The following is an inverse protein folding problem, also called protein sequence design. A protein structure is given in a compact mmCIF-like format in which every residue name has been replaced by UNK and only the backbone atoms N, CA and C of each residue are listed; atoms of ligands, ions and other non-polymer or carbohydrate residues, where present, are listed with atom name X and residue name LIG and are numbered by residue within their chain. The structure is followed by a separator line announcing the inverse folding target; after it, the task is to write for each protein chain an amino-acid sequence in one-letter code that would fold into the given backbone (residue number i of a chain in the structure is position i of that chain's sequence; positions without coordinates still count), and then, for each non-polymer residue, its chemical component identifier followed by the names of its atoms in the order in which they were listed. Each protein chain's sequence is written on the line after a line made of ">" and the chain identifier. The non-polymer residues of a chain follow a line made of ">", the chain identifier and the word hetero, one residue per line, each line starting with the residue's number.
data_IF_894552754406
#
_entry.id   IF_894552754406
#
_cell.length_a   1.000
_cell.length_b   1.000
_cell.length_c   1.000
_cell.angle_alpha   90.00
_cell.angle_beta   90.00
_cell.angle_gamma   90.00
#
_symmetry.space_group_name_H-M   'P 1'
#
loop_
_entity.id
_entity.type
_entity.pdbx_description
1 polymer ?
#
# COMPACT_ATOMS: atom_id res chain seq x y z
N UNK A 1 -14.56 5.31 29.05
CA UNK A 1 -15.44 4.78 27.76
C UNK A 1 -13.88 4.52 26.77
N UNK A 2 -13.64 3.37 26.55
CA UNK A 2 -12.73 3.09 25.56
C UNK A 2 -13.24 2.50 24.38
N UNK A 3 -12.87 3.37 23.50
CA UNK A 3 -13.11 3.58 21.86
C UNK A 3 -12.38 2.00 21.59
N UNK A 4 -13.01 0.88 20.91
CA UNK A 4 -12.22 -0.03 20.48
C UNK A 4 -12.10 0.69 18.93
N UNK A 5 -10.86 0.45 19.13
CA UNK A 5 -9.93 0.90 17.70
C UNK A 5 -9.86 -0.31 17.15
N UNK A 6 -10.63 -0.63 16.40
CA UNK A 6 -9.91 -1.64 15.03
C UNK A 6 -8.89 -1.52 14.74
N UNK A 7 -7.90 -2.72 15.09
CA UNK A 7 -6.64 -2.42 15.49
C UNK A 7 -5.91 -1.40 14.85
N UNK A 8 -4.78 -0.69 15.44
CA UNK A 8 -4.30 0.43 14.59
C UNK A 8 -3.26 -0.17 13.12
N UNK A 9 -4.14 -0.15 11.93
CA UNK A 9 -3.26 -0.52 10.66
C UNK A 9 -1.66 0.34 10.93
N UNK A 10 -0.75 -0.88 11.14
CA UNK A 10 0.71 -0.64 11.80
C UNK A 10 1.02 -0.62 10.40
N UNK A 11 0.73 0.18 9.29
CA UNK A 11 1.64 1.07 8.11
C UNK A 11 2.49 1.09 8.02
N UNK A 12 3.46 1.08 7.18
CA UNK A 12 4.95 1.96 7.85
C UNK A 12 4.90 3.00 6.30
N UNK A 13 4.34 4.68 6.20
CA UNK A 13 4.36 5.33 5.01
C UNK A 13 5.64 5.01 4.37
N UNK A 14 5.64 4.70 3.09
CA UNK A 14 6.35 4.65 1.67
C UNK A 14 6.56 3.46 1.56
N UNK A 15 6.11 2.43 1.95
CA UNK A 15 5.87 0.51 1.72
C UNK A 15 4.70 0.14 0.83
N UNK A 16 4.87 -0.46 0.19
CA UNK A 16 3.82 -0.54 -0.72
C UNK A 16 3.24 -2.38 -0.02
N UNK A 17 2.05 -1.67 -0.18
CA UNK A 17 0.56 -2.65 0.04
C UNK A 17 -0.11 -3.04 -1.21
N UNK A 18 -0.96 -4.21 -1.27
CA UNK A 18 -2.12 -4.86 -1.78
C UNK A 18 -3.00 -4.13 -0.71
N UNK A 19 -4.20 -3.85 -1.39
CA UNK A 19 -5.09 -3.15 -0.37
C UNK A 19 -6.32 -3.94 -1.14
N UNK A 20 -7.23 -4.61 -0.63
CA UNK A 20 -8.40 -5.11 -1.05
C UNK A 20 -9.79 -4.41 0.11
N UNK A 21 -10.70 -4.12 -1.14
CA UNK A 21 -12.02 -3.35 -0.36
C UNK A 21 -13.01 -4.41 -0.38
N UNK A 22 -14.40 -4.33 0.51
CA UNK A 22 -15.20 -5.12 0.58
C UNK A 22 -15.81 -5.28 -0.16
N UNK A 23 -16.04 -4.63 -1.17
CA UNK A 23 -16.88 -4.20 -3.23
C UNK A 23 -15.81 -5.59 -3.75
N UNK A 24 -14.70 -5.88 -3.38
CA UNK A 24 -14.23 -6.52 -4.24
C UNK A 24 -13.44 -5.78 -5.07
N UNK A 25 -12.70 -4.64 -5.41
CA UNK A 25 -12.19 -4.05 -5.65
C UNK A 25 -10.59 -4.23 -5.25
N UNK A 26 -9.45 -3.93 -5.62
CA UNK A 26 -8.02 -4.37 -5.51
C UNK A 26 -7.30 -3.25 -6.03
N UNK A 27 -6.49 -2.90 -5.18
CA UNK A 27 -5.55 -1.93 -5.25
C UNK A 27 -4.02 -2.30 -5.03
N UNK A 28 -3.50 -3.09 -5.99
CA UNK A 28 -2.08 -3.36 -5.78
C UNK A 28 -1.21 -2.25 -5.98
N UNK A 29 0.10 -2.52 -5.17
CA UNK A 29 1.29 -1.98 -5.20
C UNK A 29 1.09 -1.03 -4.95
N UNK A 30 0.16 -0.19 -4.26
CA UNK A 30 0.25 1.53 -3.52
C UNK A 30 0.89 1.60 -2.52
N UNK A 31 1.65 2.90 -2.51
CA UNK A 31 2.36 3.03 -1.42
C UNK A 31 1.76 3.89 -0.08
N UNK A 32 1.62 3.30 1.10
CA UNK A 32 1.11 4.22 1.85
C UNK A 32 1.75 5.41 2.19
N UNK A 33 1.03 6.52 2.36
CA UNK A 33 1.52 7.96 2.14
C UNK A 33 1.41 8.28 4.24
N UNK A 34 0.02 8.18 4.63
CA UNK A 34 -0.23 8.18 5.82
C UNK A 34 -2.02 8.09 5.74
N UNK A 35 -2.52 8.72 6.96
CA UNK A 35 -4.17 9.16 7.24
C UNK A 35 -4.38 10.76 7.40
N UNK A 36 -5.52 10.80 6.65
CA UNK A 36 -5.54 12.56 7.21
C UNK A 36 -7.50 12.01 7.19
N UNK A 37 -7.81 13.41 7.94
CA UNK A 37 -8.90 13.33 8.68
C UNK A 37 -10.27 13.83 7.69
N UNK A 38 -10.70 13.50 7.18
CA UNK A 38 -12.01 13.68 6.38
C UNK A 38 -13.69 13.38 6.84
N UNK A 39 -14.24 14.87 7.29
CA UNK A 39 -15.45 14.94 8.35
C UNK A 39 -15.15 14.29 9.58
N UNK A 40 -14.02 14.09 10.07
CA UNK A 40 -14.12 13.75 11.81
C UNK A 40 -13.23 12.84 11.55
N UNK A 41 -13.41 11.63 10.25
CA UNK A 41 -13.16 10.28 10.41
C UNK A 41 -11.93 9.97 9.91
N UNK A 42 -10.96 9.07 9.93
CA UNK A 42 -9.78 9.19 9.77
C UNK A 42 -9.94 7.97 8.39
N UNK A 43 -8.96 8.82 6.95
CA UNK A 43 -8.67 7.69 6.12
C UNK A 43 -7.78 7.49 5.71
N UNK A 44 -7.33 6.81 4.94
CA UNK A 44 -5.70 6.21 4.21
C UNK A 44 -5.80 6.49 3.33
N UNK A 45 -4.25 7.31 2.84
CA UNK A 45 -4.33 7.67 2.24
C UNK A 45 -3.06 6.76 1.48
N UNK A 46 -3.16 6.57 0.03
CA UNK A 46 -1.94 6.15 -0.41
C UNK A 46 -1.88 6.73 -1.85
N UNK A 47 -0.88 6.17 -2.69
CA UNK A 47 -0.49 6.64 -4.01
C UNK A 47 0.12 5.27 -4.94
N UNK A 48 -0.57 5.67 -5.99
CA UNK A 48 -0.74 4.30 -7.29
C UNK A 48 0.74 4.71 -7.82
N UNK A 49 1.29 3.55 -8.66
CA UNK A 49 2.40 3.38 -9.11
C UNK A 49 2.79 4.90 -10.07
N UNK A 50 0.68 5.19 -10.96
CA UNK A 50 0.65 6.28 -11.63
C UNK A 50 0.50 7.86 -10.95
N UNK A 51 1.54 7.89 -9.72
CA UNK A 51 0.86 9.09 -8.91
C UNK A 51 -0.54 9.51 -8.56
N UNK A 52 -1.77 9.00 -8.89
CA UNK A 52 -2.63 9.02 -8.42
C UNK A 52 -3.18 8.56 -6.78
N UNK A 53 -3.75 10.03 -6.26
CA UNK A 53 -3.87 9.79 -5.05
C UNK A 53 -5.08 9.24 -4.68
N UNK A 54 -5.22 8.18 -4.06
CA UNK A 54 -5.89 6.93 -3.51
C UNK A 54 -6.69 7.44 -1.87
N UNK A 55 -7.81 7.44 -1.63
CA UNK A 55 -8.37 7.94 0.01
C UNK A 55 -9.46 6.56 -0.04
N UNK A 56 -9.07 6.24 0.63
CA UNK A 56 -9.75 4.84 1.03
C UNK A 56 -10.30 5.01 2.52
N UNK A 57 -11.96 5.13 2.83
CA UNK A 57 -12.18 4.73 4.09
C UNK A 57 -11.76 3.23 5.00
N UNK A 58 -11.27 3.35 6.16
CA UNK A 58 -10.79 1.45 6.64
C UNK A 58 -12.11 0.87 7.03
N UNK A 59 -13.42 1.47 6.87
CA UNK A 59 -14.38 0.91 7.32
C UNK A 59 -14.82 -0.20 5.88
N UNK A 60 -14.32 0.50 4.94
CA UNK A 60 -14.41 -0.43 3.45
C UNK A 60 -13.17 -1.41 3.23
N UNK A 61 -12.02 -1.68 4.03
CA UNK A 61 -11.34 -2.72 3.49
C UNK A 61 -11.64 -4.54 4.18
N UNK A 62 -11.29 -4.92 3.26
CA UNK A 62 -11.11 -6.61 3.51
C UNK A 62 -10.17 -7.32 4.34
N UNK A 63 -8.91 -6.49 3.38
CA UNK A 63 -7.60 -6.81 3.72
C UNK A 63 -6.36 -5.75 3.26
N UNK A 64 -5.29 -6.48 3.99
CA UNK A 64 -4.06 -5.22 3.60
C UNK A 64 -3.24 -6.30 3.06
N UNK A 65 -2.21 -6.65 2.52
CA UNK A 65 -0.98 -7.67 2.24
C UNK A 65 -0.10 -6.28 2.12
N UNK A 66 0.94 -6.49 2.82
CA UNK A 66 2.63 -5.87 2.54
C UNK A 66 3.27 -6.49 1.22
N UNK A 67 3.64 -5.55 0.09
CA UNK A 67 4.29 -6.20 -1.02
C UNK A 67 5.82 -6.52 -0.72
N UNK A 68 5.93 -7.66 0.19
CA UNK A 68 7.69 -7.80 0.18
C UNK A 68 8.19 -8.07 -1.40
N UNK A 69 8.77 -6.34 -1.10
CA UNK A 69 10.08 -6.81 -2.84
C UNK A 69 11.57 -7.28 -2.26
N UNK A 70 11.22 -8.89 -2.43
CA UNK A 70 12.98 -9.46 -2.69
C UNK A 70 13.49 -9.16 -4.05
N UNK A 71 14.50 -8.16 -3.48
CA UNK A 71 16.07 -7.72 -4.29
C UNK A 71 15.89 -8.52 -4.55
N UNK A 72 15.87 -9.16 -5.89
CA UNK A 72 17.22 -10.29 -6.79
C UNK A 72 18.10 -9.74 -6.85
N UNK A 73 19.23 -10.05 -5.99
CA UNK A 73 20.86 -9.42 -6.78
C UNK A 73 21.12 -9.94 -8.51
N UNK A 74 20.47 -9.36 -9.58
CA UNK A 74 20.79 -9.78 -10.73
C UNK A 74 22.70 -9.45 -11.24
N UNK A 75 23.02 -10.04 -11.13
CA UNK A 75 24.43 -9.81 -11.53
C UNK A 75 24.09 -10.13 -13.08
N UNK A 76 24.26 -9.33 -14.03
CA UNK A 76 24.76 -9.35 -15.83
C UNK A 76 26.22 -9.47 -15.73
N UNK A 77 26.08 -10.53 -16.28
CA UNK A 77 27.25 -10.60 -16.67
C UNK A 77 27.24 -10.67 -17.96
N UNK A 78 27.95 -9.62 -18.49
CA UNK A 78 28.28 -8.74 -19.65
C UNK A 78 29.26 -10.11 -20.53
N UNK A 79 27.69 -10.93 -21.31
CA UNK A 79 28.63 -11.80 -22.42
C UNK A 79 28.93 -10.90 -23.42
N UNK A 80 30.24 -11.54 -23.64
CA UNK A 80 31.66 -10.25 -24.51
C UNK A 80 31.21 -10.22 -26.04
N UNK A 81 30.53 -9.10 -26.62
CA UNK A 81 30.43 -8.95 -27.80
C UNK A 81 31.84 -9.01 -28.07
N UNK A 82 32.66 -10.04 -28.75
CA UNK A 82 33.60 -10.49 -29.60
C UNK A 82 33.61 -11.58 -30.99
N UNK A 83 33.53 -10.54 -32.13
CA UNK A 83 33.90 -10.98 -33.42
C UNK A 83 33.07 -12.22 -34.14
#
# INVERSE_FOLDING_TARGET
>A
MVTQSYGAFSMVPGLRYSVGLNDGKEFRRVAFIGTKLLNGKPMMCFKTVESVDLTVNPSYMAFIVEDVVEIIDVTLEEDKLIK
#
